data_IF_023467281044
#
_entry.id   IF_023467281044
#
_cell.length_a   1.000
_cell.length_b   1.000
_cell.length_c   1.000
_cell.angle_alpha   90.00
_cell.angle_beta   90.00
_cell.angle_gamma   90.00
#
_symmetry.space_group_name_H-M   'P 1'
#
loop_
_entity.id
_entity.type
_entity.pdbx_description
1 polymer ?
#
# COMPACT_ATOMS: atom_id res chain seq x y z
N UNK A 1 -8.73 -19.04 -3.20
CA UNK A 1 -7.52 -19.34 -3.05
C UNK A 1 -6.10 -18.93 -2.09
N UNK A 2 -6.30 -19.63 -1.21
CA UNK A 2 -5.24 -19.57 -0.21
C UNK A 2 -4.32 -20.94 -0.50
N UNK A 3 -3.40 -21.62 -1.35
CA UNK A 3 -3.08 -22.86 -1.67
C UNK A 3 -1.81 -23.26 -0.36
N UNK A 4 -1.38 -23.88 -0.76
CA UNK A 4 0.28 -24.62 -0.14
C UNK A 4 1.21 -24.22 -0.67
N UNK A 5 1.29 -23.13 -1.52
CA UNK A 5 1.94 -22.38 -2.43
C UNK A 5 2.11 -21.13 -2.78
N UNK A 6 1.40 -20.31 -1.96
CA UNK A 6 1.37 -18.82 -1.85
C UNK A 6 2.90 -17.78 -1.43
N UNK A 7 3.09 -17.25 -2.12
CA UNK A 7 4.50 -16.68 -2.48
C UNK A 7 4.79 -15.86 -1.01
N UNK A 8 3.80 -15.00 -0.55
CA UNK A 8 3.52 -14.30 0.18
C UNK A 8 3.73 -15.17 1.66
N UNK A 9 4.91 -15.20 2.41
CA UNK A 9 4.53 -15.70 3.80
C UNK A 9 3.64 -15.91 5.16
N UNK A 10 3.52 -16.73 5.64
CA UNK A 10 2.51 -15.83 6.59
C UNK A 10 3.00 -14.70 7.20
N UNK A 11 3.80 -14.87 8.03
CA UNK A 11 4.94 -14.45 9.05
C UNK A 11 4.84 -12.97 8.34
N UNK A 12 5.66 -12.81 6.99
CA UNK A 12 5.00 -11.23 6.18
C UNK A 12 3.97 -10.67 6.52
N UNK A 13 2.99 -11.66 6.01
CA UNK A 13 1.24 -10.72 6.24
C UNK A 13 1.03 -10.41 7.79
N UNK A 14 1.37 -11.82 8.65
CA UNK A 14 1.21 -11.36 9.81
C UNK A 14 2.46 -9.93 10.75
N UNK A 15 3.21 -10.19 10.30
CA UNK A 15 4.32 -8.93 10.21
C UNK A 15 3.73 -7.34 10.02
N UNK A 16 3.33 -7.30 9.06
CA UNK A 16 2.82 -6.27 7.80
C UNK A 16 2.07 -5.54 9.00
N UNK A 17 0.61 -6.66 9.28
CA UNK A 17 -0.90 -6.12 9.85
C UNK A 17 -0.50 -6.30 11.18
N UNK A 18 0.59 -6.33 11.60
CA UNK A 18 0.64 -6.34 13.18
C UNK A 18 1.44 -4.69 12.60
N UNK A 19 2.10 -4.25 12.06
CA UNK A 19 2.75 -3.06 11.42
C UNK A 19 1.68 -1.62 11.13
N UNK A 20 1.10 -1.92 10.39
CA UNK A 20 -0.15 -1.07 10.21
C UNK A 20 -1.14 -1.26 11.19
N UNK A 21 -1.57 -2.00 11.95
CA UNK A 21 -2.12 -1.81 13.27
C UNK A 21 -1.51 -0.77 14.21
N UNK A 22 -0.11 -0.67 14.76
CA UNK A 22 0.48 -0.11 15.60
C UNK A 22 0.56 1.44 14.78
N UNK A 23 0.51 1.51 13.54
CA UNK A 23 0.54 3.14 12.77
C UNK A 23 -1.13 3.26 13.24
N UNK A 24 -2.38 2.85 12.75
CA UNK A 24 -3.11 3.67 12.59
C UNK A 24 -3.68 3.53 14.20
N UNK A 25 -3.22 2.87 15.71
CA UNK A 25 -3.34 2.65 16.82
C UNK A 25 -2.90 4.13 17.03
N UNK A 26 -1.44 4.95 16.22
CA UNK A 26 -0.81 6.43 16.95
C UNK A 26 -2.54 7.13 16.49
N UNK A 27 -1.16 8.44 17.78
CA UNK A 27 -2.36 9.78 17.78
C UNK A 27 -3.06 10.03 16.35
N UNK A 28 -3.86 10.88 15.83
CA UNK A 28 -4.06 11.62 14.63
C UNK A 28 -3.63 12.31 14.47
N UNK A 29 -3.00 13.11 14.82
CA UNK A 29 -1.73 14.27 15.07
C UNK A 29 -0.46 13.78 14.34
N UNK A 30 0.21 12.63 14.65
CA UNK A 30 0.99 11.89 14.47
C UNK A 30 0.70 11.49 12.65
N UNK A 31 -0.71 10.83 12.68
CA UNK A 31 -0.67 10.22 11.40
C UNK A 31 -1.26 11.42 10.51
N UNK A 32 -1.59 12.02 10.42
CA UNK A 32 -2.01 13.50 10.03
C UNK A 32 -0.19 14.60 9.02
N UNK A 33 0.44 13.95 10.34
CA UNK A 33 1.76 13.96 9.24
C UNK A 33 2.47 14.03 7.80
N UNK A 34 1.42 12.21 7.88
CA UNK A 34 1.98 12.03 6.62
C UNK A 34 0.87 12.14 5.96
N UNK A 35 0.09 12.68 5.44
CA UNK A 35 -1.14 13.07 4.83
C UNK A 35 -0.82 13.64 4.10
N UNK A 36 -0.60 13.71 2.89
CA UNK A 36 -0.02 14.92 1.67
C UNK A 36 -1.32 15.15 0.46
N UNK A 37 -2.52 16.44 1.51
CA UNK A 37 -3.72 16.85 0.41
C UNK A 37 -3.23 17.68 -1.18
N UNK A 38 -1.89 17.83 -1.22
CA UNK A 38 -1.56 17.90 -2.70
C UNK A 38 -1.88 17.10 -3.94
N UNK A 39 -0.84 15.97 -3.30
CA UNK A 39 -1.03 15.16 -4.12
C UNK A 39 -2.96 14.13 -4.08
N UNK A 40 -3.72 14.37 -3.62
CA UNK A 40 -5.02 13.77 -2.63
C UNK A 40 -4.42 12.46 -2.27
N UNK A 41 -3.66 12.40 -1.06
CA UNK A 41 -3.62 11.34 -0.21
C UNK A 41 -2.90 10.09 -1.40
N UNK A 42 -2.53 10.25 -2.27
CA UNK A 42 -1.64 9.24 -3.32
C UNK A 42 -0.41 8.34 -3.17
N UNK A 43 -0.20 9.04 -2.00
CA UNK A 43 1.49 8.58 -0.89
C UNK A 43 1.02 8.79 0.29
N UNK A 44 1.39 7.42 1.41
CA UNK A 44 1.15 8.11 2.74
C UNK A 44 -0.19 7.39 3.60
N UNK A 45 -0.40 8.69 4.00
CA UNK A 45 -1.71 8.24 5.33
C UNK A 45 -2.95 9.09 4.48
N UNK A 46 -4.07 8.46 4.33
CA UNK A 46 -5.21 9.52 3.84
C UNK A 46 -6.15 8.96 5.19
N UNK A 47 -6.64 9.99 6.03
CA UNK A 47 -7.48 10.38 6.77
C UNK A 47 -9.20 9.51 6.56
N UNK A 48 -9.43 9.58 7.61
CA UNK A 48 -11.19 9.04 7.58
C UNK A 48 -11.63 10.43 6.47
N UNK A 49 -12.30 9.75 5.48
CA UNK A 49 -13.62 10.64 4.62
C UNK A 49 -15.05 9.99 5.43
N UNK A 50 -15.64 10.83 5.24
CA UNK A 50 -17.05 10.62 5.41
C UNK A 50 -17.38 10.40 3.58
N UNK A 51 -17.46 9.78 3.47
CA UNK A 51 -18.04 9.04 1.90
C UNK A 51 -19.71 8.65 2.61
N UNK A 52 -20.17 10.05 2.40
CA UNK A 52 -21.78 9.78 2.62
C UNK A 52 -22.28 9.08 1.59
N UNK A 53 -22.67 7.69 1.17
CA UNK A 53 -23.58 7.66 0.01
C UNK A 53 -24.73 7.95 -0.21
N UNK A 54 -24.88 8.41 -1.08
CA UNK A 54 -26.39 8.40 -1.45
C UNK A 54 -27.50 8.51 -1.04
N UNK A 55 -27.59 6.97 -0.64
CA UNK A 55 -28.04 6.05 -0.08
C UNK A 55 -28.18 5.03 1.41
N UNK A 56 -26.78 5.50 1.76
CA UNK A 56 -26.58 4.47 2.91
C UNK A 56 -26.72 5.14 4.20
N UNK A 57 -26.94 4.72 5.29
CA UNK A 57 -27.51 4.83 6.66
C UNK A 57 -26.23 5.10 7.24
N UNK A 58 -25.28 4.47 7.13
CA UNK A 58 -23.48 4.34 7.79
C UNK A 58 -22.64 4.92 6.64
N UNK A 59 -22.11 5.95 7.22
CA UNK A 59 -20.48 6.02 6.49
C UNK A 59 -19.64 5.87 6.58
N UNK A 60 -19.06 4.69 5.75
CA UNK A 60 -18.16 3.56 5.40
C UNK A 60 -17.02 4.59 6.41
N UNK A 61 -16.45 4.69 7.34
CA UNK A 61 -15.24 5.28 8.19
C UNK A 61 -14.13 4.36 8.06
N UNK A 62 -13.73 4.82 6.27
CA UNK A 62 -11.82 3.91 6.63
C UNK A 62 -10.81 5.26 6.63
N UNK A 63 -9.56 4.78 7.04
CA UNK A 63 -8.71 5.20 6.62
C UNK A 63 -7.29 4.59 6.24
N UNK A 64 -6.46 5.06 5.07
CA UNK A 64 -5.85 4.18 4.11
C UNK A 64 -4.09 4.72 4.42
N UNK A 65 -3.39 3.79 4.18
CA UNK A 65 -2.08 4.26 3.98
C UNK A 65 -1.79 3.75 2.60
N UNK A 66 -1.43 4.50 1.87
CA UNK A 66 -0.57 4.12 0.25
C UNK A 66 0.88 4.12 -0.10
N UNK A 67 1.23 2.99 -0.74
CA UNK A 67 2.50 3.18 -0.75
C UNK A 67 2.43 2.52 -2.83
N UNK A 68 3.12 3.17 -3.38
CA UNK A 68 3.83 2.83 -5.04
C UNK A 68 5.35 1.81 -5.00
N UNK A 69 5.36 2.33 -6.50
CA UNK A 69 6.82 1.56 -6.73
C UNK A 69 7.93 2.64 -6.44
N UNK A 70 9.16 2.44 -6.09
CA UNK A 70 9.98 3.45 -5.86
C UNK A 70 10.95 3.08 -7.33
N UNK A 71 10.77 4.16 -7.79
CA UNK A 71 11.80 4.27 -9.04
C UNK A 71 13.00 5.17 -9.05
N UNK A 72 14.20 4.78 -9.49
CA UNK A 72 15.36 5.99 -9.53
C UNK A 72 15.46 6.95 -10.27
N UNK A 73 15.84 8.12 -10.16
CA UNK A 73 15.59 9.16 -10.35
C UNK A 73 15.30 9.83 -11.66
N UNK A 74 16.50 8.55 -12.83
CA UNK A 74 16.38 8.69 -14.03
C UNK A 74 15.08 8.29 -14.69
N UNK A 75 14.08 7.37 -14.06
CA UNK A 75 13.25 6.81 -14.50
C UNK A 75 12.17 7.46 -15.20
N UNK A 76 11.61 7.22 -16.86
CA UNK A 76 10.39 8.12 -17.24
C UNK A 76 9.48 8.62 -17.07
N UNK A 77 8.63 7.46 -15.89
CA UNK A 77 7.90 7.81 -15.25
C UNK A 77 7.87 8.28 -13.85
N UNK A 78 9.20 8.48 -13.38
CA UNK A 78 9.31 9.61 -12.26
C UNK A 78 8.40 11.05 -11.86
N UNK A 79 7.92 11.83 -13.70
CA UNK A 79 7.40 12.81 -13.07
C UNK A 79 6.08 12.68 -13.16
N UNK A 80 5.32 11.66 -13.08
CA UNK A 80 4.13 10.77 -12.66
C UNK A 80 3.79 10.46 -11.46
N UNK A 81 4.97 9.33 -10.93
CA UNK A 81 4.99 8.95 -9.93
C UNK A 81 5.71 9.27 -8.46
N UNK A 82 4.65 9.94 -7.56
CA UNK A 82 5.52 10.41 -6.48
C UNK A 82 5.93 9.07 -5.54
N UNK A 83 7.09 9.81 -4.94
CA UNK A 83 7.85 9.52 -4.23
C UNK A 83 7.17 8.58 -2.68
N UNK A 84 7.76 7.51 -2.08
CA UNK A 84 6.99 7.15 -0.94
C UNK A 84 7.47 8.04 0.11
N UNK A 85 6.42 8.05 1.11
CA UNK A 85 6.96 8.23 2.40
C UNK A 85 6.79 6.96 3.05
N UNK A 86 7.27 7.35 4.71
CA UNK A 86 8.20 6.49 5.81
C UNK A 86 7.38 6.92 7.38
N UNK A 87 7.00 6.43 7.85
CA UNK A 87 6.58 6.43 8.90
C UNK A 87 8.02 6.79 9.92
N UNK A 88 8.16 8.00 10.19
CA UNK A 88 9.92 8.08 10.60
C UNK A 88 9.89 7.88 12.34
N UNK A 89 8.81 7.80 12.82
CA UNK A 89 8.57 7.17 14.43
C UNK A 89 8.46 5.51 14.39
N UNK A 90 8.77 4.76 13.86
CA UNK A 90 8.56 3.68 13.85
C UNK A 90 9.22 2.42 12.89
N UNK A 91 10.93 2.26 13.01
CA UNK A 91 11.69 2.15 12.53
C UNK A 91 11.62 1.08 11.31
N UNK A 92 11.30 0.05 11.44
CA UNK A 92 10.98 -0.66 10.62
C UNK A 92 9.87 -0.13 9.75
N UNK A 93 8.82 0.51 9.19
CA UNK A 93 7.63 0.74 8.36
C UNK A 93 8.50 0.86 7.25
N UNK A 94 9.53 1.41 6.83
CA UNK A 94 10.05 1.37 5.59
C UNK A 94 10.70 -0.19 4.72
N UNK A 95 11.38 -0.82 5.84
CA UNK A 95 11.84 -2.07 5.20
C UNK A 95 10.62 -3.14 5.33
N UNK A 96 9.89 -2.75 6.16
CA UNK A 96 8.67 -4.08 5.98
C UNK A 96 7.79 -4.06 5.24
N UNK A 97 7.50 -2.52 4.63
CA UNK A 97 6.34 -2.29 3.65
C UNK A 97 6.76 -2.04 2.40
N UNK A 98 8.50 -1.78 2.20
CA UNK A 98 8.87 -1.97 1.30
C UNK A 98 9.27 -3.65 0.69
N UNK A 99 9.19 -4.41 1.47
CA UNK A 99 9.46 -6.23 1.75
C UNK A 99 7.85 -6.77 0.75
N UNK A 100 7.04 -6.25 1.88
CA UNK A 100 5.69 -6.12 1.40
C UNK A 100 5.46 -5.91 0.04
N UNK A 101 5.66 -4.58 -0.63
CA UNK A 101 4.77 -4.57 -1.67
C UNK A 101 5.96 -5.09 -3.08
N UNK A 102 7.31 -5.28 -2.65
CA UNK A 102 8.08 -6.28 -3.21
C UNK A 102 7.39 -8.09 -3.73
N UNK A 103 7.10 -8.09 -2.70
CA UNK A 103 6.67 -9.92 -2.52
C UNK A 103 5.17 -9.57 -3.70
N UNK A 104 4.48 -8.80 -3.20
CA UNK A 104 3.03 -8.70 -4.20
C UNK A 104 3.55 -8.41 -5.43
N UNK A 105 4.83 -7.29 -5.74
CA UNK A 105 4.86 -7.40 -7.54
C UNK A 105 5.29 -8.40 -8.45
N UNK A 106 6.33 -9.45 -7.27
CA UNK A 106 6.41 -10.87 -7.32
C UNK A 106 5.75 -11.53 -7.88
N UNK A 107 4.86 -11.63 -7.17
CA UNK A 107 3.79 -12.50 -7.46
C UNK A 107 2.78 -12.22 -8.36
N UNK A 108 2.45 -10.95 -9.22
CA UNK A 108 1.64 -10.43 -10.04
C UNK A 108 2.41 -10.76 -10.85
N UNK A 109 3.61 -10.45 -11.30
CA UNK A 109 4.69 -10.65 -12.37
C UNK A 109 4.18 -12.13 -12.97
N UNK A 110 4.53 -13.10 -11.63
CA UNK A 110 4.44 -14.30 -12.17
C UNK A 110 3.02 -15.17 -12.32
N UNK A 111 1.93 -14.44 -12.34
CA UNK A 111 0.33 -14.94 -12.51
C UNK A 111 0.41 -14.23 -13.91
N UNK A 112 0.51 -13.16 -14.50
CA UNK A 112 0.74 -12.76 -15.26
C UNK A 112 1.37 -13.77 -16.40
N UNK A 113 2.75 -14.00 -16.17
CA UNK A 113 3.47 -14.93 -16.90
C UNK A 113 2.67 -16.14 -17.29
N UNK A 114 2.10 -17.05 -16.11
CA UNK A 114 1.18 -17.98 -16.15
C UNK A 114 -0.46 -17.69 -17.06
N UNK A 115 -0.27 -16.50 -17.18
CA UNK A 115 -1.56 -16.42 -18.17
C UNK A 115 -1.47 -16.08 -19.82
N UNK A 116 0.08 -16.73 -20.07
CA UNK A 116 0.57 -16.07 -21.54
C UNK A 116 -0.67 -17.20 -22.12
N UNK A 117 -1.89 -17.42 -22.34
CA UNK A 117 -2.44 -18.23 -23.80
C UNK A 117 -1.95 -17.56 -25.18
N UNK A 118 -1.17 -18.01 -25.97
CA UNK A 118 -0.83 -17.68 -27.07
C UNK A 118 -2.41 -17.13 -27.81
N UNK A 119 -2.37 -15.83 -28.03
CA UNK A 119 -2.89 -15.05 -28.70
C UNK A 119 -2.51 -15.84 -30.32
N UNK A 120 -3.57 -16.78 -30.67
CA UNK A 120 -3.57 -17.22 -31.99
C UNK A 120 -4.28 -16.34 -32.58
N UNK A 121 -3.45 -16.22 -34.63
CA UNK A 121 -3.70 -14.84 -34.99
C UNK A 121 -5.04 -14.97 -35.12
#
# INVERSE_FOLDING_TARGET
MWGSNHPITKDLVDDSIALFKEFFEKPTVLKMKYFDKNIGGARGYTPYKIETPKDGEHADLKEFWQMGRDLPEEHPYKQFMFDNCFVSEMPEFKSKTQKLFQEFDQFGKKIDASDKHPFEP
#
